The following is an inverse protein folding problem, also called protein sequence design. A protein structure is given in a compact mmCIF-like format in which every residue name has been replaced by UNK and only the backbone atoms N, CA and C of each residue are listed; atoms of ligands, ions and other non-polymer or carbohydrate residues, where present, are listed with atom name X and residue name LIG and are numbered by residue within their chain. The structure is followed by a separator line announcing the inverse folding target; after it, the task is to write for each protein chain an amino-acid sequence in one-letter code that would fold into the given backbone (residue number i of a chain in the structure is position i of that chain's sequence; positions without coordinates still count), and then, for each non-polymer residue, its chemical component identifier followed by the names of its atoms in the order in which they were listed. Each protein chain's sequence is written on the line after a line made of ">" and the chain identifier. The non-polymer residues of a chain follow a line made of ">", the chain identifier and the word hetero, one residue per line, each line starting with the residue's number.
data_IF_793938150780
#
_entry.id   IF_793938150780
#
_cell.length_a   1.000
_cell.length_b   1.000
_cell.length_c   1.000
_cell.angle_alpha   90.00
_cell.angle_beta   90.00
_cell.angle_gamma   90.00
#
_symmetry.space_group_name_H-M   'P 1'
#
loop_
_entity.id
_entity.type
_entity.pdbx_description
1 polymer ?
#
# COMPACT_ATOMS: atom_id res chain seq x y z
N UNK A 1 -3.39 10.36 -16.81
CA UNK A 1 -4.59 11.68 -16.10
C UNK A 1 -4.88 12.82 -16.98
N UNK A 2 -4.31 13.22 -17.94
CA UNK A 2 -4.45 14.37 -18.76
C UNK A 2 -5.46 14.03 -19.98
N UNK A 3 -4.83 12.52 -20.50
CA UNK A 3 -5.75 11.80 -20.99
C UNK A 3 -7.00 11.25 -20.83
N UNK A 4 -7.38 11.29 -19.42
CA UNK A 4 -8.60 10.34 -19.49
C UNK A 4 -9.37 12.00 -18.82
N UNK A 5 -8.79 13.07 -18.39
CA UNK A 5 -9.80 14.02 -18.35
C UNK A 5 -10.09 14.45 -19.82
N UNK A 6 -9.35 14.28 -20.79
CA UNK A 6 -9.80 14.79 -22.02
C UNK A 6 -10.98 13.54 -22.41
N UNK A 7 -10.96 12.38 -22.50
CA UNK A 7 -12.13 11.50 -22.62
C UNK A 7 -13.07 12.15 -21.44
N UNK A 8 -13.19 12.28 -20.64
CA UNK A 8 -14.67 13.06 -20.05
C UNK A 8 -15.62 13.87 -20.55
N UNK A 9 -15.48 14.08 -21.51
CA UNK A 9 -16.52 15.08 -22.26
C UNK A 9 -17.00 16.28 -21.61
N UNK A 10 -16.57 16.82 -20.26
CA UNK A 10 -16.83 17.37 -19.24
C UNK A 10 -16.18 18.91 -19.71
N UNK A 11 -16.58 19.81 -19.95
CA UNK A 11 -15.86 21.01 -19.91
C UNK A 11 -15.64 21.78 -18.31
N UNK A 12 -16.73 21.34 -17.50
CA UNK A 12 -16.97 21.54 -16.20
C UNK A 12 -15.28 21.44 -15.20
N UNK A 13 -15.04 19.89 -16.15
CA UNK A 13 -14.03 19.22 -15.25
C UNK A 13 -12.24 20.08 -15.54
N UNK A 14 -12.39 20.53 -16.70
CA UNK A 14 -11.09 21.24 -17.04
C UNK A 14 -10.92 22.65 -16.04
N UNK A 15 -12.19 23.23 -15.85
CA UNK A 15 -12.20 24.19 -14.98
C UNK A 15 -12.02 24.41 -13.87
N UNK A 16 -11.74 23.28 -12.97
CA UNK A 16 -11.60 22.92 -11.64
C UNK A 16 -10.31 22.61 -11.75
N UNK A 17 -9.49 23.22 -10.80
CA UNK A 17 -8.08 23.09 -10.99
C UNK A 17 -7.72 21.44 -10.19
N UNK A 18 -8.41 20.94 -10.42
CA UNK A 18 -8.17 19.15 -10.19
C UNK A 18 -7.00 18.63 -10.30
N UNK A 19 -5.96 18.45 -9.33
CA UNK A 19 -4.86 17.64 -9.66
C UNK A 19 -4.55 16.14 -9.08
N UNK A 20 -4.56 14.92 -10.05
CA UNK A 20 -4.74 13.75 -9.35
C UNK A 20 -3.51 13.67 -7.98
N UNK A 21 -3.59 13.59 -6.86
CA UNK A 21 -2.27 13.11 -5.85
C UNK A 21 -1.60 11.95 -6.85
N UNK A 22 -0.55 11.51 -7.19
CA UNK A 22 0.02 10.80 -7.55
C UNK A 22 1.01 10.75 -6.31
N UNK A 23 0.92 9.52 -5.73
CA UNK A 23 2.44 8.39 -4.80
C UNK A 23 3.05 7.68 -5.63
N UNK A 24 4.44 7.67 -5.62
CA UNK A 24 4.98 6.48 -6.40
C UNK A 24 5.51 5.75 -4.87
N UNK A 25 5.63 4.89 -4.76
CA UNK A 25 6.20 3.86 -3.74
C UNK A 25 7.70 3.45 -4.50
N UNK A 26 8.84 3.96 -3.60
CA UNK A 26 9.90 4.13 -4.28
C UNK A 26 10.64 2.79 -2.66
N UNK A 27 11.78 2.50 -3.09
CA UNK A 27 12.64 2.00 -2.13
C UNK A 27 13.36 2.60 -1.28
N UNK A 28 13.57 2.57 0.04
CA UNK A 28 14.20 3.40 0.81
C UNK A 28 14.34 2.62 1.98
N UNK A 29 15.97 2.36 1.94
CA UNK A 29 16.77 1.28 2.78
C UNK A 29 17.36 2.33 4.24
N UNK A 30 17.58 1.50 5.14
CA UNK A 30 18.41 2.31 6.36
C UNK A 30 19.11 1.21 6.92
N UNK A 31 20.19 1.58 7.45
CA UNK A 31 21.04 0.86 8.40
C UNK A 31 20.62 1.01 10.00
N UNK A 32 20.64 0.17 10.12
CA UNK A 32 20.60 -0.59 11.80
C UNK A 32 21.06 0.56 12.57
N UNK A 33 22.24 0.69 12.64
CA UNK A 33 23.13 1.81 12.97
C UNK A 33 22.45 3.40 12.92
N UNK A 34 22.39 3.74 11.83
CA UNK A 34 21.49 4.90 11.47
C UNK A 34 19.90 5.66 12.05
N UNK A 35 19.13 4.23 11.82
CA UNK A 35 18.17 4.19 12.42
C UNK A 35 18.24 4.28 14.09
N UNK A 36 19.10 3.42 14.96
CA UNK A 36 19.33 3.63 15.99
C UNK A 36 19.85 5.39 16.58
N UNK A 37 20.59 6.04 15.49
CA UNK A 37 21.34 7.45 15.82
C UNK A 37 20.28 8.45 15.80
N UNK A 38 19.55 8.17 14.67
CA UNK A 38 18.32 9.05 14.52
C UNK A 38 17.21 8.54 15.39
N UNK A 39 16.67 7.98 15.97
CA UNK A 39 15.75 7.51 17.47
C UNK A 39 16.25 7.95 18.41
N UNK A 40 17.26 8.12 18.61
CA UNK A 40 18.10 8.76 19.73
C UNK A 40 17.78 9.89 19.56
N UNK A 41 18.44 10.70 18.29
CA UNK A 41 18.21 12.22 18.13
C UNK A 41 16.52 12.83 18.32
N UNK A 42 15.90 11.89 17.94
CA UNK A 42 14.35 11.76 17.58
C UNK A 42 13.58 11.86 19.15
N UNK A 43 14.04 11.03 20.07
CA UNK A 43 13.41 10.95 20.67
C UNK A 43 12.66 9.44 20.78
N UNK A 44 12.60 8.58 21.95
CA UNK A 44 11.94 6.85 22.09
C UNK A 44 10.10 6.91 21.65
N UNK A 45 9.98 8.38 22.37
CA UNK A 45 9.03 7.86 22.82
C UNK A 45 7.86 8.01 21.38
N UNK A 46 8.38 8.82 20.19
CA UNK A 46 7.83 8.61 18.70
C UNK A 46 7.85 7.71 17.65
N UNK A 47 9.15 6.31 17.84
CA UNK A 47 9.47 5.45 17.74
C UNK A 47 9.39 4.19 18.66
N UNK A 48 7.61 3.51 18.20
CA UNK A 48 6.78 2.77 18.24
C UNK A 48 7.39 1.40 17.25
N UNK A 49 7.19 0.18 18.09
CA UNK A 49 7.43 -1.00 17.26
C UNK A 49 7.01 -0.97 15.82
N UNK A 50 5.64 -0.45 15.51
CA UNK A 50 5.64 -0.23 14.20
C UNK A 50 5.61 0.58 13.54
N UNK A 51 6.53 1.87 13.79
CA UNK A 51 7.47 2.67 13.30
C UNK A 51 8.37 2.21 12.82
N UNK A 52 9.10 1.36 13.39
CA UNK A 52 10.11 0.74 12.97
C UNK A 52 9.88 -0.58 11.60
N UNK A 53 9.00 -1.24 12.52
CA UNK A 53 8.59 -1.94 11.05
C UNK A 53 7.94 -1.79 9.74
N UNK A 54 7.64 -0.40 9.92
CA UNK A 54 6.96 0.14 8.75
C UNK A 54 8.60 0.97 7.96
N UNK A 55 9.10 1.11 8.93
CA UNK A 55 10.42 1.77 7.84
C UNK A 55 11.08 0.87 6.98
N UNK A 56 11.41 -0.56 7.54
CA UNK A 56 11.78 -1.62 7.43
C UNK A 56 11.02 -1.77 6.18
N UNK A 57 9.61 -2.06 6.14
CA UNK A 57 9.07 -2.88 5.32
C UNK A 57 9.00 -1.67 3.80
N UNK A 58 9.72 -0.35 3.79
CA UNK A 58 9.66 0.31 2.35
C UNK A 58 10.84 0.07 2.02
N UNK A 59 11.90 -0.73 2.36
CA UNK A 59 13.49 -1.21 2.21
C UNK A 59 13.08 -2.14 1.00
N UNK A 60 11.83 -2.64 1.10
CA UNK A 60 11.42 -3.56 -0.16
C UNK A 60 10.30 -3.57 -0.80
N UNK A 61 9.86 -1.60 -0.82
CA UNK A 61 9.01 -0.94 -1.59
C UNK A 61 8.56 -1.47 -3.22
N UNK A 62 9.93 -1.73 -3.67
CA UNK A 62 9.98 -2.14 -5.17
C UNK A 62 9.76 -3.45 -5.33
N UNK A 63 9.54 -4.47 -4.11
CA UNK A 63 9.20 -5.81 -4.27
C UNK A 63 8.12 -5.86 -3.72
N UNK A 64 7.31 -5.58 -2.92
CA UNK A 64 6.14 -4.99 -2.26
C UNK A 64 4.94 -4.33 -2.99
N UNK A 65 5.11 -4.00 -3.18
CA UNK A 65 4.62 -2.27 -3.48
C UNK A 65 3.98 -1.59 -2.60
N UNK A 66 2.23 -1.38 -2.94
CA UNK A 66 0.94 -0.92 -2.24
C UNK A 66 0.60 -2.19 -1.83
N UNK A 67 0.90 -3.39 -1.52
CA UNK A 67 0.31 -4.50 -0.90
C UNK A 67 0.96 -4.37 0.68
N UNK A 68 2.26 -3.65 0.91
CA UNK A 68 2.85 -2.75 2.25
C UNK A 68 1.62 -2.19 2.92
N UNK A 69 1.43 -2.87 3.96
CA UNK A 69 0.24 -2.96 5.13
C UNK A 69 1.53 -1.94 6.60
N UNK A 70 1.36 -0.69 5.93
CA UNK A 70 2.10 0.10 6.98
C UNK A 70 1.31 -0.27 8.64
N UNK A 71 2.23 -0.24 9.95
CA UNK A 71 1.87 -0.75 11.34
C UNK A 71 2.44 0.64 11.98
N UNK A 72 2.37 1.22 11.74
CA UNK A 72 2.33 3.03 12.25
C UNK A 72 0.34 2.82 12.19
N UNK A 73 0.64 3.37 14.01
CA UNK A 73 -1.57 3.96 14.05
C UNK A 73 -1.68 4.77 13.49
N UNK A 74 -1.26 5.80 13.82
CA UNK A 74 -1.68 7.15 13.08
C UNK A 74 -0.21 7.45 12.17
N UNK A 75 -0.20 7.38 11.09
CA UNK A 75 0.53 8.24 10.36
C UNK A 75 0.90 9.49 10.26
N UNK A 76 -0.31 10.09 10.07
CA UNK A 76 -0.57 11.38 9.73
C UNK A 76 -0.31 12.45 10.98
N UNK A 77 -0.38 11.91 12.60
CA UNK A 77 0.08 12.89 13.43
C UNK A 77 1.62 12.24 13.83
N UNK A 78 2.13 11.24 13.32
CA UNK A 78 3.75 10.77 13.60
C UNK A 78 4.30 11.51 12.77
N UNK A 79 3.79 11.53 10.75
CA UNK A 79 3.82 12.40 10.18
C UNK A 79 4.36 14.10 10.36
N UNK A 80 3.23 14.27 11.11
CA UNK A 80 3.26 16.24 11.43
C UNK A 80 4.37 16.19 12.51
N UNK A 81 4.50 15.39 13.43
CA UNK A 81 5.18 15.50 14.40
C UNK A 81 6.74 15.77 14.10
N UNK A 82 7.20 14.60 13.31
CA UNK A 82 8.23 14.83 12.49
C UNK A 82 8.42 15.86 11.50
N UNK A 83 7.99 16.39 10.67
CA UNK A 83 7.71 17.75 10.19
C UNK A 83 7.91 19.04 11.06
N UNK A 84 7.95 19.33 12.20
CA UNK A 84 7.73 20.40 13.03
C UNK A 84 9.45 20.27 13.10
N UNK A 85 10.36 19.20 13.73
CA UNK A 85 11.37 19.31 14.00
C UNK A 85 12.69 19.69 12.96
N UNK A 86 13.30 20.51 13.94
CA UNK A 86 14.58 21.01 13.12
C UNK A 86 15.57 19.86 13.33
N UNK A 87 16.41 19.60 12.02
CA UNK A 87 17.59 18.80 12.44
C UNK A 87 18.42 19.41 11.47
N UNK A 88 18.34 20.85 11.09
CA UNK A 88 19.90 21.72 10.23
C UNK A 88 21.27 21.70 11.34
N UNK A 89 21.23 21.11 12.49
CA UNK A 89 22.33 20.88 13.37
C UNK A 89 23.24 19.25 13.05
N UNK A 90 22.82 18.60 12.80
CA UNK A 90 23.37 17.77 11.86
C UNK A 90 23.16 16.79 10.57
N UNK A 91 23.92 17.74 9.49
CA UNK A 91 23.71 16.84 8.06
C UNK A 91 23.61 15.37 8.06
N UNK A 92 23.82 14.63 8.88
CA UNK A 92 23.41 13.06 8.63
C UNK A 92 22.07 12.77 9.10
N UNK A 93 22.01 13.49 10.01
CA UNK A 93 20.58 13.27 10.91
C UNK A 93 19.16 13.69 9.74
N UNK A 94 19.83 14.84 9.40
CA UNK A 94 18.93 15.48 8.26
C UNK A 94 18.67 15.00 6.94
N UNK A 95 19.72 14.46 6.53
CA UNK A 95 19.64 13.44 5.57
C UNK A 95 18.49 11.83 5.96
N UNK A 96 18.95 11.09 6.57
CA UNK A 96 18.31 10.24 7.62
C UNK A 96 16.82 10.63 7.47
N UNK A 97 16.60 12.06 8.17
CA UNK A 97 14.96 12.54 8.42
C UNK A 97 14.19 12.86 7.27
N UNK A 98 14.85 13.36 6.00
CA UNK A 98 14.24 13.27 5.09
C UNK A 98 14.23 11.87 4.28
N UNK A 99 13.98 10.94 4.81
CA UNK A 99 14.33 9.99 4.06
C UNK A 99 13.31 8.92 4.86
N UNK A 100 12.91 9.44 6.26
CA UNK A 100 12.17 9.18 6.90
C UNK A 100 10.62 9.75 6.83
N UNK A 101 10.92 10.92 6.41
CA UNK A 101 9.52 11.59 6.31
C UNK A 101 8.94 10.84 4.66
N UNK A 102 9.74 10.70 3.85
CA UNK A 102 9.37 10.30 2.42
C UNK A 102 8.74 9.21 3.03
N UNK A 103 8.96 8.17 3.53
CA UNK A 103 8.60 6.87 4.15
C UNK A 103 6.95 7.23 4.25
N UNK A 104 6.84 7.90 5.37
CA UNK A 104 6.03 8.29 6.04
C UNK A 104 4.67 8.81 4.86
N UNK A 105 5.40 9.72 4.21
CA UNK A 105 4.49 9.86 3.01
C UNK A 105 3.68 8.99 2.28
N UNK A 106 4.21 7.99 2.11
CA UNK A 106 4.32 6.77 1.43
C UNK A 106 3.31 6.04 2.48
N UNK A 107 3.55 5.56 3.41
CA UNK A 107 2.96 5.18 4.53
C UNK A 107 1.26 5.60 4.76
N UNK A 108 1.52 7.24 4.72
CA UNK A 108 0.25 7.42 4.79
C UNK A 108 -0.79 7.44 3.65
N UNK A 109 -0.21 7.29 2.29
CA UNK A 109 -1.28 7.24 0.92
C UNK A 109 -2.09 5.74 1.53
N UNK A 110 -1.02 4.20 1.84
CA UNK A 110 -1.00 3.36 2.20
C UNK A 110 -1.72 3.09 3.37
N UNK A 111 -2.03 4.15 4.22
CA UNK A 111 -3.18 3.54 5.56
C UNK A 111 -4.81 4.41 5.20
N UNK A 112 -4.34 4.87 4.40
CA UNK A 112 -6.27 5.42 4.36
C UNK A 112 -6.83 4.76 3.66
N UNK A 113 -8.11 5.09 3.83
CA UNK A 113 -9.27 4.67 3.35
C UNK A 113 -9.55 5.56 2.49
N UNK A 114 -10.25 4.62 0.98
CA UNK A 114 -10.27 5.07 -0.44
C UNK A 114 -11.97 5.07 -0.08
N UNK A 115 -12.96 5.91 -0.72
CA UNK A 115 -14.23 5.93 -1.30
C UNK A 115 -14.65 5.01 -2.32
N UNK A 116 -13.36 4.77 -2.80
CA UNK A 116 -13.26 3.54 -4.27
C UNK A 116 -11.95 3.19 -4.67
N UNK A 117 -12.12 2.02 -4.58
CA UNK A 117 -9.98 1.83 -5.10
C UNK A 117 -10.81 0.74 -6.59
N UNK A 118 -10.07 0.99 -7.18
CA UNK A 118 -9.66 0.17 -8.44
C UNK A 118 -8.47 -0.03 -8.78
N UNK A 119 -8.03 -1.24 -9.27
CA UNK A 119 -6.89 -1.60 -9.58
C UNK A 119 -6.88 -2.67 -11.03
N UNK A 120 -5.82 -3.06 -11.54
CA UNK A 120 -5.69 -3.86 -12.46
C UNK A 120 -4.02 -4.62 -11.63
N UNK A 121 -4.40 -5.66 -10.97
CA UNK A 121 -3.04 -6.01 -10.45
C UNK A 121 -2.29 -6.61 -11.18
N UNK A 122 -1.23 -7.15 -10.99
CA UNK A 122 -0.17 -8.28 -11.83
C UNK A 122 -1.06 -9.64 -11.64
N UNK A 123 -0.35 -10.42 -12.61
CA UNK A 123 -1.41 -11.77 -12.50
C UNK A 123 0.33 -12.78 -12.33
N UNK A 124 0.92 -12.67 -11.19
CA UNK A 124 1.64 -13.63 -10.59
C UNK A 124 2.01 -14.65 -9.82
N UNK A 125 1.48 -15.84 -10.47
CA UNK A 125 1.71 -16.71 -9.44
C UNK A 125 3.00 -17.59 -8.94
N UNK A 126 2.77 -18.40 -7.30
CA UNK A 126 3.64 -18.35 -6.53
C UNK A 126 4.67 -18.82 -7.16
N UNK A 127 4.98 -19.41 -8.51
CA UNK A 127 6.35 -19.73 -9.30
C UNK A 127 6.77 -18.68 -10.04
N UNK A 128 6.05 -17.26 -10.43
CA UNK A 128 6.56 -16.22 -10.71
C UNK A 128 7.43 -15.34 -9.76
N UNK A 129 7.08 -15.40 -8.34
CA UNK A 129 7.67 -14.54 -7.36
C UNK A 129 8.53 -15.12 -7.01
N UNK A 130 9.79 -13.88 -6.75
CA UNK A 130 11.28 -14.35 -6.04
C UNK A 130 10.83 -14.64 -4.80
N UNK A 131 12.03 -15.99 -4.01
CA UNK A 131 12.09 -16.20 -3.11
C UNK A 131 11.79 -14.84 -1.04
N UNK A 132 11.86 -13.88 -1.85
CA UNK A 132 11.73 -12.62 -0.52
C UNK A 132 10.05 -12.10 -0.84
N UNK A 133 9.67 -11.67 -1.72
CA UNK A 133 8.27 -12.02 -1.44
C UNK A 133 7.07 -13.22 -1.56
N UNK A 134 7.96 -14.35 -2.00
CA UNK A 134 7.20 -15.37 -1.75
C UNK A 134 7.05 -15.83 0.21
N UNK A 135 8.30 -15.36 0.79
CA UNK A 135 8.03 -15.61 2.44
C UNK A 135 7.59 -14.56 2.88
N UNK A 136 7.30 -13.54 2.32
CA UNK A 136 6.73 -12.62 2.38
C UNK A 136 5.48 -12.46 2.81
N UNK A 137 5.05 -12.60 1.51
CA UNK A 137 3.49 -13.33 1.20
C UNK A 137 2.59 -14.27 2.29
N UNK A 138 3.22 -15.39 2.67
CA UNK A 138 3.02 -16.24 3.36
C UNK A 138 2.95 -16.22 4.87
N UNK A 139 3.42 -14.84 5.13
CA UNK A 139 3.30 -14.29 6.43
C UNK A 139 2.30 -13.13 6.33
N UNK A 140 1.86 -12.02 5.29
CA UNK A 140 1.47 -11.40 5.61
C UNK A 140 -0.05 -11.44 4.68
N UNK A 141 0.35 -12.15 3.74
CA UNK A 141 -1.22 -12.79 3.05
C UNK A 141 -1.44 -14.13 3.22
N UNK A 142 -1.38 -14.80 3.85
CA UNK A 142 -1.69 -16.45 4.19
C UNK A 142 -2.57 -16.62 3.50
N UNK A 143 -3.82 -16.41 3.40
CA UNK A 143 -5.41 -16.42 2.54
C UNK A 143 -5.17 -16.88 1.16
N UNK A 144 -4.06 -15.27 0.15
CA UNK A 144 -4.29 -15.08 -0.63
C UNK A 144 -2.66 -15.25 -1.30
N UNK A 145 -2.27 -15.91 -0.69
CA UNK A 145 -0.38 -16.16 -0.88
C UNK A 145 0.12 -17.10 -2.30
N UNK A 146 -1.32 -17.21 -3.22
CA UNK A 146 -0.94 -17.92 -4.24
C UNK A 146 -0.70 -17.45 -5.23
N UNK A 147 -1.12 -15.76 -5.56
CA UNK A 147 -1.31 -14.84 -6.49
C UNK A 147 -1.35 -13.93 -6.01
N UNK A 148 -0.41 -12.93 -6.67
CA UNK A 148 -0.64 -11.36 -6.61
C UNK A 148 -1.54 -11.14 -6.25
N UNK A 149 -3.00 -10.84 -7.74
CA UNK A 149 -4.13 -10.39 -7.82
C UNK A 149 -4.85 -10.49 -6.79
N UNK A 150 -4.97 -11.82 -6.46
CA UNK A 150 -5.77 -12.36 -5.17
C UNK A 150 -5.23 -11.32 -3.65
N UNK A 151 -3.93 -11.28 -3.57
CA UNK A 151 -3.47 -10.16 -2.67
C UNK A 151 -4.04 -8.69 -2.73
N UNK A 152 -4.12 -8.43 -4.15
CA UNK A 152 -4.84 -7.08 -4.25
C UNK A 152 -6.14 -7.54 -4.08
N UNK A 153 -7.22 -8.11 -4.05
CA UNK A 153 -8.03 -8.67 -3.57
C UNK A 153 -8.35 -8.27 -2.10
N UNK A 154 -7.82 -8.70 -1.11
CA UNK A 154 -7.20 -8.74 0.02
C UNK A 154 -7.31 -7.44 0.65
N UNK A 155 -6.34 -6.40 -0.13
CA UNK A 155 -5.31 -5.16 -0.21
C UNK A 155 -6.54 -4.08 0.15
N UNK A 156 -7.49 -4.77 -1.09
CA UNK A 156 -8.67 -3.58 -1.49
C UNK A 156 -9.23 -3.68 -0.45
N UNK A 157 -9.86 -4.64 0.52
CA UNK A 157 -10.49 -4.54 1.34
C UNK A 157 -10.34 -3.37 2.44
N UNK A 158 -8.76 -3.86 2.94
CA UNK A 158 -8.13 -2.97 4.02
C UNK A 158 -8.31 -1.31 3.73
N UNK A 159 -8.19 -0.88 2.39
CA UNK A 159 -8.58 -0.10 1.60
C UNK A 159 -9.11 0.76 1.63
N UNK A 160 -10.31 0.03 1.46
CA UNK A 160 -12.10 0.85 1.40
C UNK A 160 -12.27 0.55 3.11
N UNK A 161 -13.42 1.98 2.91
CA UNK A 161 -14.33 1.49 4.05
C UNK A 161 -15.48 1.20 4.49
N UNK A 162 -16.26 1.13 5.20
CA UNK A 162 -17.41 0.23 5.19
C UNK A 162 -18.56 0.95 4.14
N UNK A 163 -19.24 0.52 3.10
CA UNK A 163 -19.59 1.10 2.03
C UNK A 163 -18.83 1.54 1.30
N UNK A 164 -17.64 1.46 0.64
CA UNK A 164 -16.86 1.79 -0.46
C UNK A 164 -16.99 1.14 -1.30
N UNK A 165 -16.41 1.31 -2.23
CA UNK A 165 -16.58 0.24 -3.65
C UNK A 165 -14.89 -0.23 -3.95
N UNK A 166 -14.41 -1.58 -3.96
CA UNK A 166 -13.60 -2.08 -4.58
C UNK A 166 -13.56 -2.71 -6.03
N UNK A 167 -13.20 -2.18 -7.00
CA UNK A 167 -13.05 -2.72 -8.43
C UNK A 167 -12.22 -3.32 -9.24
N UNK A 168 -12.03 -4.71 -9.16
CA UNK A 168 -10.51 -5.00 -9.71
C UNK A 168 -11.20 -5.81 -10.80
N UNK A 169 -9.43 -6.13 -11.99
CA UNK A 169 -9.66 -6.67 -12.83
C UNK A 169 -8.27 -8.27 -12.20
N UNK A 170 -9.39 -9.49 -12.28
CA UNK A 170 -8.81 -10.83 -11.47
C UNK A 170 -8.75 -11.54 -12.69
N UNK A 171 -7.57 -12.72 -12.25
CA UNK A 171 -8.02 -14.06 -12.96
C UNK A 171 -9.26 -14.88 -12.31
N UNK A 172 -9.59 -15.51 -13.42
CA UNK A 172 -10.77 -15.96 -12.27
C UNK A 172 -10.71 -17.59 -11.48
N UNK A 173 -9.80 -17.68 -11.78
CA UNK A 173 -9.16 -18.66 -10.53
C UNK A 173 -9.39 -18.97 -9.46
N UNK A 174 -9.76 -17.62 -9.02
CA UNK A 174 -10.15 -17.26 -6.83
C UNK A 174 -11.34 -18.23 -6.80
N UNK A 175 -12.26 -18.01 -7.77
CA UNK A 175 -14.05 -18.29 -8.11
C UNK A 175 -13.88 -20.10 -7.74
N UNK A 176 -12.73 -20.71 -8.04
CA UNK A 176 -12.88 -22.58 -8.04
C UNK A 176 -11.61 -23.12 -7.37
N UNK A 177 -10.31 -22.57 -6.91
CA UNK A 177 -9.41 -23.03 -6.66
C UNK A 177 -9.72 -23.14 -5.07
N UNK A 178 -9.22 -24.33 -4.65
CA UNK A 178 -9.38 -24.20 -2.89
C UNK A 178 -8.19 -23.74 -2.44
N UNK A 179 -7.27 -22.89 -3.05
CA UNK A 179 -6.46 -22.47 -2.68
C UNK A 179 -7.02 -21.23 -1.89
N UNK A 180 -7.91 -20.66 -2.88
CA UNK A 180 -8.61 -19.18 -2.30
C UNK A 180 -9.87 -19.70 -1.58
N UNK A 181 -10.24 -21.00 -0.95
CA UNK A 181 -11.46 -21.03 0.09
C UNK A 181 -11.86 -19.98 0.91
N UNK A 182 -10.88 -19.68 1.59
CA UNK A 182 -10.68 -18.69 2.49
C UNK A 182 -10.98 -17.75 2.39
N UNK A 183 -10.16 -16.88 1.52
CA UNK A 183 -10.42 -15.58 0.33
C UNK A 183 -11.77 -15.47 -0.09
N UNK A 184 -12.74 -16.67 -0.53
CA UNK A 184 -14.02 -16.64 -1.09
C UNK A 184 -14.96 -16.51 -0.21
N UNK A 185 -14.55 -17.43 1.13
CA UNK A 185 -15.50 -17.21 2.47
C UNK A 185 -15.74 -15.56 2.71
N UNK A 186 -14.74 -15.22 2.94
CA UNK A 186 -14.23 -13.71 3.53
C UNK A 186 -15.19 -12.57 2.65
N UNK A 187 -15.04 -12.90 1.18
CA UNK A 187 -15.72 -11.75 0.00
C UNK A 187 -17.40 -12.14 0.14
N UNK A 188 -17.70 -13.49 0.26
CA UNK A 188 -18.82 -13.48 0.49
C UNK A 188 -19.53 -13.57 1.58
N UNK A 189 -19.10 -13.70 2.96
CA UNK A 189 -19.41 -13.03 4.52
C UNK A 189 -19.48 -11.82 4.36
N UNK A 190 -18.51 -10.90 3.68
CA UNK A 190 -17.82 -9.74 4.77
C UNK A 190 -18.35 -8.42 3.63
N UNK A 191 -18.48 -8.88 2.16
CA UNK A 191 -18.81 -7.60 1.46
C UNK A 191 -20.47 -8.22 0.65
N UNK A 192 -20.09 -7.73 -0.71
CA UNK A 192 -21.56 -7.68 -1.39
C UNK A 192 -20.63 -7.28 -2.61
N UNK A 193 -20.99 -8.48 -3.70
CA UNK A 193 -20.71 -8.74 -5.17
C UNK A 193 -21.59 -7.72 -5.61
N UNK A 194 -21.62 -6.49 -6.31
CA UNK A 194 -22.52 -5.35 -7.13
C UNK A 194 -22.78 -5.74 -8.26
N UNK A 195 -21.00 -6.50 -9.17
CA UNK A 195 -21.71 -6.66 -10.06
C UNK A 195 -20.35 -7.37 -10.74
N UNK A 196 -20.56 -8.39 -11.26
CA UNK A 196 -19.12 -9.89 -11.88
C UNK A 196 -19.21 -9.53 -13.31
N UNK A 197 -18.48 -9.18 -14.31
CA UNK A 197 -18.27 -9.54 -15.65
C UNK A 197 -17.36 -10.61 -15.58
N UNK A 198 -17.71 -11.72 -16.20
CA UNK A 198 -16.60 -13.11 -16.42
C UNK A 198 -16.55 -13.03 -17.61
N UNK A 199 -15.44 -12.86 -18.58
CA UNK A 199 -15.10 -13.06 -19.91
C UNK A 199 -14.59 -14.48 -20.03
N UNK A 200 -15.08 -15.48 -21.01
CA UNK A 200 -15.01 -16.41 -21.50
C UNK A 200 -13.03 -16.57 -22.19
N UNK A 201 -12.97 -17.81 -21.79
CA UNK A 201 -11.42 -17.57 -22.45
C UNK A 201 -11.64 -17.75 -24.01
N UNK A 202 -10.89 -17.04 -24.75
CA UNK A 202 -11.04 -17.13 -26.19
C UNK A 202 -9.53 -18.18 -26.17
#
# INVERSE_FOLDING_TARGET
>A
ALTMKARAKQRRFFNKRIRPHITVLEKVGFAREELSDYMSAVGRDLFTHGLHETLQQFGEADNFGSLIRPQVGNVADVLATLQARDMAGNLFLAETHQRVLSVLRMAEALSQRYAVVVANPPYMGGKGMNARLSTWAKENYPNSKSDLFAMFIERGFDLTPRYGYSAMVTMQSWMFLSSYETLRGRILSETSIECMAHMANM
#
